data_IF_438316980346
#
_entry.id   IF_438316980346
#
_cell.length_a   1.000
_cell.length_b   1.000
_cell.length_c   1.000
_cell.angle_alpha   90.00
_cell.angle_beta   90.00
_cell.angle_gamma   90.00
#
_symmetry.space_group_name_H-M   'P 1'
#
loop_
_entity.id
_entity.type
_entity.pdbx_description
1 polymer ?
#
# COMPACT_ATOMS: atom_id res chain seq x y z
N UNK A 1 -0.81 -3.93 -12.18
CA UNK A 1 -0.58 -4.45 -10.75
C UNK A 1 -1.78 -5.43 -10.18
N UNK A 2 -1.44 -6.64 -9.41
CA UNK A 2 -2.85 -7.42 -8.69
C UNK A 2 -2.76 -7.29 -7.72
N UNK A 3 -3.47 -6.92 -6.99
CA UNK A 3 -3.80 -7.05 -5.31
C UNK A 3 -3.08 -8.27 -4.79
N UNK A 4 -2.15 -8.10 -3.87
CA UNK A 4 -1.38 -9.45 -3.41
C UNK A 4 -1.91 -10.44 -2.59
N UNK A 5 -2.02 -11.86 -2.89
CA UNK A 5 -3.02 -12.64 -2.16
C UNK A 5 -2.67 -12.81 0.04
N UNK A 6 -2.29 -11.65 0.08
CA UNK A 6 -2.04 -10.96 1.92
C UNK A 6 -3.31 -10.81 2.02
N UNK A 7 -3.45 -11.32 3.21
CA UNK A 7 -4.42 -11.10 3.93
C UNK A 7 -3.64 -9.59 5.10
N UNK A 8 -5.28 -9.16 5.67
CA UNK A 8 -4.87 -8.24 6.42
C UNK A 8 -4.08 -8.90 8.07
N UNK A 9 -3.82 -10.11 8.38
CA UNK A 9 -3.63 -10.67 9.57
C UNK A 9 -2.39 -10.80 8.63
N UNK A 10 -1.42 -11.03 7.64
CA UNK A 10 -0.61 -11.53 7.46
C UNK A 10 0.50 -9.81 7.13
N UNK A 11 -0.44 -9.06 7.18
CA UNK A 11 0.26 -7.63 6.70
C UNK A 11 0.53 -6.87 8.23
N UNK A 12 -0.09 -7.67 9.71
CA UNK A 12 0.03 -6.66 10.31
C UNK A 12 1.36 -7.24 11.29
N UNK A 13 1.84 -8.23 10.77
CA UNK A 13 3.69 -9.24 11.18
C UNK A 13 4.47 -8.41 10.52
N UNK A 14 4.08 -7.73 9.41
CA UNK A 14 5.34 -6.63 8.72
C UNK A 14 5.23 -5.15 9.17
N UNK A 15 6.58 -4.76 9.04
CA UNK A 15 7.12 -3.94 9.90
C UNK A 15 6.22 -2.33 9.18
N UNK A 16 5.60 -1.99 10.45
CA UNK A 16 4.26 -0.26 9.71
C UNK A 16 5.48 0.35 9.32
N UNK A 17 5.09 1.12 8.60
CA UNK A 17 5.89 2.43 8.40
C UNK A 17 5.56 3.60 8.53
N UNK A 18 5.93 4.26 9.84
CA UNK A 18 5.31 5.57 10.77
C UNK A 18 5.42 6.46 9.29
N UNK A 19 4.04 7.58 10.08
CA UNK A 19 4.30 8.71 8.96
C UNK A 19 3.40 8.52 7.67
N UNK A 20 2.46 7.21 7.55
CA UNK A 20 1.82 7.36 6.10
C UNK A 20 0.18 6.31 7.30
N UNK A 21 0.11 6.73 8.56
CA UNK A 21 -1.25 6.43 9.12
C UNK A 21 -1.60 4.89 8.91
N UNK A 22 -0.62 3.75 9.06
CA UNK A 22 -0.82 2.84 8.88
C UNK A 22 -1.36 1.90 7.68
N UNK A 23 -1.03 2.41 6.01
CA UNK A 23 -1.02 2.16 5.00
C UNK A 23 -0.03 1.52 4.32
N UNK A 24 0.95 2.06 4.59
CA UNK A 24 2.32 1.71 4.60
C UNK A 24 3.11 0.67 5.47
N UNK A 25 3.63 -0.68 4.91
CA UNK A 25 4.04 -1.85 5.60
C UNK A 25 5.38 -2.22 4.42
N UNK A 26 5.93 -2.71 5.41
CA UNK A 26 7.71 -3.30 4.84
C UNK A 26 7.72 -4.84 5.09
N UNK A 27 7.98 -5.10 4.14
CA UNK A 27 8.52 -6.50 4.66
C UNK A 27 9.53 -6.87 3.57
N UNK A 28 10.80 -7.35 4.71
CA UNK A 28 12.00 -7.48 3.52
C UNK A 28 13.06 -6.35 3.02
N UNK A 29 12.28 -6.47 1.81
CA UNK A 29 12.94 -5.35 0.58
C UNK A 29 11.27 -5.21 -0.20
N UNK A 30 10.42 -5.25 0.30
CA UNK A 30 8.97 -5.10 -0.61
C UNK A 30 8.19 -3.93 0.06
N UNK A 31 7.73 -2.98 -0.18
CA UNK A 31 6.71 -2.04 0.54
C UNK A 31 5.31 -2.85 0.16
N UNK A 32 4.12 -2.47 0.76
CA UNK A 32 3.05 -3.22 0.81
C UNK A 32 2.27 -1.74 0.97
N UNK A 33 1.40 -1.83 0.53
CA UNK A 33 0.33 -0.33 0.53
C UNK A 33 -1.42 -1.21 0.74
N UNK A 34 -1.77 -0.91 2.22
CA UNK A 34 -3.22 -1.08 2.24
C UNK A 34 -3.80 -0.30 2.54
N UNK A 35 -5.17 -0.62 1.62
CA UNK A 35 -6.35 0.34 0.97
C UNK A 35 -7.36 -0.45 1.29
N UNK A 36 -8.44 0.93 2.30
CA UNK A 36 -9.84 -0.03 2.46
C UNK A 36 -10.61 0.40 1.40
N UNK A 37 -11.03 -0.81 0.98
CA UNK A 37 -12.01 -0.55 -0.26
C UNK A 37 -13.34 -1.54 0.31
N UNK A 38 -14.23 -0.71 -0.20
CA UNK A 38 -15.78 -1.19 0.12
C UNK A 38 -16.38 0.26 0.03
N UNK A 39 -17.22 0.15 -0.55
CA UNK A 39 -18.75 0.90 -0.51
C UNK A 39 -19.82 0.85 0.97
N UNK A 40 -20.09 -0.65 0.84
CA UNK A 40 -21.54 -1.21 1.45
C UNK A 40 -20.46 -1.81 2.78
N UNK A 41 -19.57 -2.69 2.97
CA UNK A 41 -18.62 -3.04 3.65
C UNK A 41 -17.28 -3.37 3.66
N UNK A 42 -16.49 -2.30 3.87
CA UNK A 42 -14.86 -2.11 4.17
C UNK A 42 -14.23 -3.49 4.31
N UNK A 43 -13.09 -3.67 3.64
CA UNK A 43 -12.49 -4.27 3.24
C UNK A 43 -10.94 -3.78 3.37
N UNK A 44 -10.07 -4.72 3.91
CA UNK A 44 -8.53 -3.99 3.74
C UNK A 44 -7.72 -5.15 2.45
N UNK A 45 -7.94 -4.41 1.47
CA UNK A 45 -6.71 -4.62 0.08
C UNK A 45 -5.51 -4.65 0.24
N UNK A 46 -4.30 -5.50 0.26
CA UNK A 46 -3.06 -5.35 0.09
C UNK A 46 -2.52 -5.08 -1.48
N UNK A 47 -1.65 -4.17 -1.53
CA UNK A 47 -1.27 -3.72 -3.41
C UNK A 47 0.68 -4.15 -2.63
N UNK A 48 1.27 -4.48 -3.82
CA UNK A 48 3.00 -4.91 -3.58
C UNK A 48 2.85 -3.11 -4.21
N UNK A 49 3.71 -1.84 -3.23
CA UNK A 49 4.45 -1.01 -3.66
C UNK A 49 5.67 -0.81 -3.84
N UNK A 50 5.50 -0.41 -5.31
CA UNK A 50 7.04 -0.66 -6.09
C UNK A 50 7.71 0.57 -5.40
N UNK A 51 9.20 0.02 -4.85
CA UNK A 51 9.75 1.42 -4.23
C UNK A 51 10.05 2.32 -4.85
N UNK A 52 10.25 2.81 -6.21
CA UNK A 52 9.54 3.52 -6.87
C UNK A 52 9.32 4.32 -6.81
N UNK A 53 7.50 4.35 -6.79
CA UNK A 53 6.33 4.54 -6.44
C UNK A 53 6.66 5.39 -4.90
N UNK A 54 7.00 4.72 -4.16
CA UNK A 54 7.22 4.82 -2.16
C UNK A 54 8.63 6.18 -2.70
N UNK A 55 9.25 5.99 -3.14
CA UNK A 55 10.84 7.26 -3.55
C UNK A 55 9.81 8.59 -3.77
N UNK A 56 8.63 8.55 -4.63
CA UNK A 56 8.44 9.79 -5.29
C UNK A 56 7.11 10.23 -4.19
N UNK A 57 6.89 9.09 -3.28
CA UNK A 57 5.44 9.41 -2.24
C UNK A 57 6.54 10.35 -1.02
N UNK A 58 7.57 9.66 -0.47
CA UNK A 58 8.56 10.05 0.29
C UNK A 58 9.41 11.52 0.06
N UNK A 59 9.50 12.06 -1.26
CA UNK A 59 10.22 12.84 -1.95
C UNK A 59 8.97 13.86 -2.16
N UNK A 60 7.73 13.72 -1.73
CA UNK A 60 6.65 14.73 -1.76
C UNK A 60 6.62 15.12 -3.41
N UNK A 61 7.09 14.19 -4.31
CA UNK A 61 6.37 14.40 -5.90
C UNK A 61 5.27 13.82 -6.16
N UNK A 62 4.63 13.10 -5.82
CA UNK A 62 3.51 12.16 -6.05
C UNK A 62 2.37 11.85 -4.33
N UNK A 63 1.45 12.51 -4.38
CA UNK A 63 0.64 12.30 -3.19
C UNK A 63 0.36 11.11 -3.15
N UNK A 64 -0.31 10.35 -1.92
CA UNK A 64 -0.65 9.16 -1.13
C UNK A 64 -1.73 8.63 -2.53
N UNK A 65 -2.88 9.37 -2.51
CA UNK A 65 -3.67 9.26 -3.72
C UNK A 65 -3.40 8.54 -5.16
N UNK A 66 -2.43 9.24 -5.63
CA UNK A 66 -1.72 9.38 -6.60
C UNK A 66 -0.91 8.07 -7.04
N UNK A 67 -0.51 7.59 -5.87
CA UNK A 67 -0.23 5.88 -5.64
C UNK A 67 -1.27 5.17 -5.61
N UNK A 68 -2.09 5.29 -4.71
CA UNK A 68 -2.92 4.54 -4.31
C UNK A 68 -3.80 4.07 -5.89
N UNK A 69 -4.33 5.09 -6.72
CA UNK A 69 -4.52 5.24 -8.10
C UNK A 69 -3.57 4.54 -8.86
N UNK A 70 -2.67 5.03 -8.53
CA UNK A 70 -1.78 4.00 -9.80
C UNK A 70 -1.42 2.36 -9.33
N UNK A 71 -1.60 2.67 -8.17
CA UNK A 71 -1.15 0.77 -7.77
C UNK A 71 -2.68 0.14 -8.10
N UNK A 72 -3.74 0.80 -8.05
CA UNK A 72 -4.80 0.07 -8.46
C UNK A 72 -5.06 -0.23 -9.81
N UNK A 73 -4.59 1.02 -11.08
CA UNK A 73 -5.11 1.01 -12.24
C UNK A 73 -3.68 0.73 -13.03
N UNK A 74 -2.56 0.64 -12.41
CA UNK A 74 -1.32 -0.55 -13.16
C UNK A 74 -2.08 -1.79 -13.36
N UNK A 75 -2.02 -2.61 -14.74
CA UNK A 75 -2.66 -3.36 -14.95
C UNK A 75 -1.38 -4.51 -15.30
#
# INVERSE_FOLDING_TARGET
>A
MKPTKFEWEDVTQFEEIEGYGKSIWKNEDKYYLVLEEGTVASWLVIYELPQELFALLESGERTFQEVSWKVQNDS
#
